data_IF_195127751600
#
_entry.id   IF_195127751600
#
_cell.length_a   1.000
_cell.length_b   1.000
_cell.length_c   1.000
_cell.angle_alpha   90.00
_cell.angle_beta   90.00
_cell.angle_gamma   90.00
#
_symmetry.space_group_name_H-M   'P 1'
#
loop_
_entity.id
_entity.type
_entity.pdbx_description
1 polymer ?
#
# COMPACT_ATOMS: atom_id res chain seq x y z
N UNK A 1 -15.08 12.86 -11.23
CA UNK A 1 -14.91 11.59 -11.92
C UNK A 1 -15.31 10.20 -11.44
N UNK A 2 -15.86 9.59 -12.22
CA UNK A 2 -16.75 8.22 -11.31
C UNK A 2 -15.85 7.21 -11.60
N UNK A 3 -15.87 6.31 -10.86
CA UNK A 3 -14.68 4.95 -10.70
C UNK A 3 -15.54 4.04 -10.79
N UNK A 4 -15.60 3.09 -12.10
CA UNK A 4 -16.10 1.46 -11.35
C UNK A 4 -15.53 0.72 -10.51
N UNK A 5 -15.60 -0.27 -10.20
CA UNK A 5 -14.67 -1.39 -9.46
C UNK A 5 -13.68 -2.05 -10.31
N UNK A 6 -13.90 -2.23 -11.68
CA UNK A 6 -12.74 -2.76 -13.02
C UNK A 6 -11.81 -1.54 -12.94
N UNK A 7 -12.15 -0.13 -12.87
CA UNK A 7 -11.46 0.51 -12.98
C UNK A 7 -10.05 1.12 -11.80
N UNK A 8 -10.73 0.66 -10.84
CA UNK A 8 -10.48 0.38 -9.13
C UNK A 8 -9.50 -0.24 -9.03
N UNK A 9 -9.56 -1.60 -9.27
CA UNK A 9 -8.86 -3.20 -9.15
C UNK A 9 -7.47 -2.78 -10.70
N UNK A 10 -7.99 -2.47 -11.80
CA UNK A 10 -6.87 -2.39 -12.71
C UNK A 10 -5.81 -1.24 -12.38
N UNK A 11 -6.00 0.06 -11.33
CA UNK A 11 -5.74 1.20 -10.62
C UNK A 11 -4.52 0.28 -9.92
N UNK A 12 -5.13 -0.50 -8.74
CA UNK A 12 -4.56 -1.12 -8.10
C UNK A 12 -3.19 -1.56 -8.56
N UNK A 13 -3.55 -2.67 -9.44
CA UNK A 13 -2.70 -3.80 -9.97
C UNK A 13 -1.41 -2.88 -11.12
N UNK A 14 -1.60 -1.68 -12.00
CA UNK A 14 -0.97 -0.62 -11.86
C UNK A 14 0.52 -0.03 -11.43
N UNK A 15 -0.50 0.57 -9.97
CA UNK A 15 0.40 0.68 -9.03
C UNK A 15 1.37 -0.39 -7.82
N UNK A 16 0.84 -1.93 -7.80
CA UNK A 16 1.37 -2.57 -7.59
C UNK A 16 2.90 -2.73 -8.33
N UNK A 17 2.73 -2.94 -9.08
CA UNK A 17 3.80 -2.92 -9.86
C UNK A 17 4.80 -1.54 -10.12
N UNK A 18 4.64 -0.68 -9.12
CA UNK A 18 5.73 0.39 -9.59
C UNK A 18 6.13 0.49 -8.17
N UNK A 19 7.38 -0.31 -7.45
CA UNK A 19 7.49 -0.19 -6.15
C UNK A 19 8.43 1.33 -5.94
N UNK A 20 8.84 2.26 -6.62
CA UNK A 20 9.16 3.31 -6.19
C UNK A 20 7.96 4.52 -5.81
N UNK A 21 7.23 3.99 -6.27
CA UNK A 21 5.99 4.66 -5.49
C UNK A 21 5.48 4.33 -4.32
N UNK A 22 5.65 3.20 -3.11
CA UNK A 22 5.26 2.79 -2.47
C UNK A 22 6.20 2.26 -1.54
N UNK A 23 7.25 1.23 -2.23
CA UNK A 23 8.25 0.34 -1.44
C UNK A 23 9.36 1.48 -0.80
N UNK A 24 8.94 1.60 0.28
CA UNK A 24 10.10 2.91 1.07
C UNK A 24 11.43 2.37 1.19
N UNK A 25 11.79 0.96 0.72
CA UNK A 25 12.80 0.58 1.13
C UNK A 25 13.52 0.10 -0.33
N UNK A 26 13.32 0.73 -1.36
CA UNK A 26 13.33 0.39 -2.68
C UNK A 26 14.28 1.72 -2.35
N UNK A 27 15.60 1.33 -3.59
CA UNK A 27 16.42 2.49 -4.03
C UNK A 27 15.94 3.47 -4.51
N UNK A 28 14.95 2.92 -5.69
CA UNK A 28 14.25 4.09 -6.39
C UNK A 28 12.97 4.51 -5.92
N UNK A 29 12.74 4.73 -4.70
CA UNK A 29 11.67 5.28 -3.89
C UNK A 29 11.94 6.79 -3.75
N UNK A 30 13.48 7.17 -3.13
CA UNK A 30 13.95 8.62 -3.14
C UNK A 30 14.42 8.87 -4.87
N UNK A 31 14.31 8.41 -5.97
CA UNK A 31 14.75 9.12 -7.35
C UNK A 31 13.30 9.61 -7.86
N UNK A 32 13.66 10.64 -7.79
CA UNK A 32 12.50 11.50 -8.53
C UNK A 32 11.72 11.27 -9.90
N UNK A 33 12.75 10.98 -10.76
CA UNK A 33 12.52 10.54 -12.26
C UNK A 33 11.74 9.27 -12.45
N UNK A 34 12.22 8.94 -11.66
CA UNK A 34 11.73 7.09 -11.41
C UNK A 34 10.29 7.44 -11.01
N UNK A 35 10.17 7.97 -9.90
CA UNK A 35 8.59 8.32 -9.82
C UNK A 35 7.87 9.09 -10.60
N UNK A 36 8.24 9.91 -11.39
CA UNK A 36 7.64 10.90 -11.97
C UNK A 36 7.38 9.79 -13.53
N UNK A 37 8.00 9.15 -13.52
CA UNK A 37 8.07 8.61 -15.21
C UNK A 37 6.95 7.18 -14.57
N UNK A 38 7.37 6.37 -13.17
CA UNK A 38 6.02 5.47 -12.60
C UNK A 38 4.70 6.24 -13.29
N UNK A 39 4.41 7.40 -12.11
CA UNK A 39 3.48 8.16 -12.37
C UNK A 39 2.34 8.61 -13.94
N UNK A 40 3.28 8.77 -14.76
CA UNK A 40 3.44 8.80 -15.90
C UNK A 40 2.39 7.80 -16.64
N UNK A 41 3.31 6.73 -16.54
CA UNK A 41 3.09 5.63 -17.09
C UNK A 41 1.64 4.80 -16.53
N UNK A 42 1.36 5.04 -15.29
CA UNK A 42 -0.07 4.64 -14.81
C UNK A 42 -1.35 5.63 -15.02
N UNK A 43 -0.82 6.39 -15.57
CA UNK A 43 -1.69 7.52 -16.15
C UNK A 43 -2.06 7.30 -17.51
N UNK A 44 -1.05 7.37 -18.19
CA UNK A 44 -1.14 6.53 -19.73
C UNK A 44 -1.61 5.26 -20.00
N UNK A 45 -1.31 4.53 -18.61
CA UNK A 45 -1.90 3.12 -18.93
C UNK A 45 -3.54 3.26 -18.68
N UNK A 46 -4.03 4.03 -17.49
CA UNK A 46 -5.05 4.15 -17.55
C UNK A 46 -5.91 4.79 -18.58
N UNK A 47 -5.76 5.63 -19.54
CA UNK A 47 -6.17 6.33 -20.74
C UNK A 47 -6.94 7.20 -20.24
N UNK A 48 -7.67 7.84 -19.40
CA UNK A 48 -9.03 8.33 -18.95
C UNK A 48 -9.00 9.63 -19.80
N UNK A 49 -9.69 10.36 -19.61
CA UNK A 49 -9.81 11.73 -20.15
C UNK A 49 -10.14 12.15 -18.21
N UNK A 50 -9.50 13.62 -17.95
CA UNK A 50 -9.43 14.34 -17.04
C UNK A 50 -8.46 13.74 -15.97
N UNK A 51 -7.79 12.60 -16.21
CA UNK A 51 -7.15 11.56 -14.93
C UNK A 51 -5.59 12.17 -15.39
N UNK A 52 -4.94 12.85 -14.57
CA UNK A 52 -3.83 12.94 -15.02
C UNK A 52 -2.53 12.88 -13.35
N UNK A 53 -1.90 13.31 -13.31
CA UNK A 53 -0.72 12.93 -12.39
C UNK A 53 -0.94 13.18 -11.12
N UNK A 54 -1.58 14.49 -11.06
CA UNK A 54 -2.41 15.41 -9.46
C UNK A 54 -3.61 14.06 -9.50
N UNK A 55 -4.48 14.34 -10.48
CA UNK A 55 -5.29 13.04 -9.77
C UNK A 55 -5.10 11.51 -9.26
N UNK A 56 -4.24 11.12 -9.96
CA UNK A 56 -3.26 9.76 -9.67
C UNK A 56 -3.08 10.08 -8.04
N UNK A 57 -2.33 10.95 -7.89
CA UNK A 57 -1.77 11.33 -6.12
C UNK A 57 -2.89 11.35 -5.26
N UNK A 58 -4.01 12.15 -5.75
CA UNK A 58 -4.72 11.92 -4.73
C UNK A 58 -5.70 10.66 -4.93
N UNK A 59 -5.48 9.83 -5.72
CA UNK A 59 -5.88 8.63 -5.48
C UNK A 59 -5.38 7.56 -5.19
N UNK A 60 -3.75 7.41 -5.03
CA UNK A 60 -3.46 6.92 -3.98
C UNK A 60 -3.51 7.09 -2.67
N UNK A 61 -3.20 8.56 -2.57
CA UNK A 61 -3.55 9.04 -1.06
C UNK A 61 -4.81 8.50 -1.02
N UNK A 62 -6.80 8.94 -1.17
CA UNK A 62 -7.26 8.10 -1.16
C UNK A 62 -7.49 6.33 -0.59
N UNK A 63 -6.79 5.84 -1.30
CA UNK A 63 -6.97 4.53 -1.50
C UNK A 63 -6.00 3.98 -0.06
N UNK A 64 -5.22 4.52 0.15
CA UNK A 64 -4.05 4.15 1.33
C UNK A 64 -4.60 4.79 2.63
N UNK A 65 -5.55 6.27 2.48
CA UNK A 65 -6.29 6.07 3.49
C UNK A 65 -7.50 5.23 4.13
N UNK A 66 -8.34 4.66 3.03
CA UNK A 66 -9.33 3.97 2.97
C UNK A 66 -9.11 2.39 3.44
N UNK A 67 -7.91 1.86 2.76
CA UNK A 67 -7.11 0.58 3.01
C UNK A 67 -6.96 0.75 4.65
N UNK A 68 -6.28 1.91 5.10
CA UNK A 68 -5.39 1.53 6.93
C UNK A 68 -6.97 1.54 7.71
N UNK A 69 -7.88 2.20 7.14
CA UNK A 69 -9.36 2.51 7.81
C UNK A 69 -9.92 1.08 8.14
N UNK A 70 -10.05 0.28 6.55
CA UNK A 70 -10.36 -1.43 7.11
C UNK A 70 -9.83 -2.03 7.60
N UNK A 71 -8.46 -2.08 7.74
CA UNK A 71 -7.59 -2.52 7.97
C UNK A 71 -7.53 -2.69 9.16
N UNK A 72 -7.76 -1.08 10.17
CA UNK A 72 -7.69 -0.99 11.54
C UNK A 72 -9.47 -1.73 11.99
N UNK A 73 -10.30 -2.11 11.29
CA UNK A 73 -11.39 -2.68 11.07
C UNK A 73 -11.26 -3.93 11.88
N UNK A 74 -10.46 -4.56 10.86
CA UNK A 74 -9.86 -5.92 10.74
C UNK A 74 -9.38 -6.48 12.16
N UNK A 75 -8.19 -4.90 12.60
CA UNK A 75 -7.56 -4.91 13.64
C UNK A 75 -8.27 -5.44 15.13
N UNK A 76 -9.42 -4.08 15.12
CA UNK A 76 -10.13 -4.17 16.20
C UNK A 76 -11.47 -5.30 16.46
N UNK A 77 -11.77 -6.07 15.30
CA UNK A 77 -12.26 -6.96 15.54
C UNK A 77 -11.88 -8.39 16.44
N UNK A 78 -10.22 -8.57 15.78
CA UNK A 78 -9.52 -9.34 16.14
C UNK A 78 -8.97 -9.46 17.89
N UNK A 79 -9.32 -7.79 18.28
CA UNK A 79 -8.83 -7.48 19.47
C UNK A 79 -9.85 -7.66 20.30
N UNK A 80 -11.10 -7.65 20.26
CA UNK A 80 -12.18 -7.43 21.10
C UNK A 80 -12.57 -8.78 21.61
N UNK A 81 -12.07 -9.73 21.54
CA UNK A 81 -12.02 -11.23 21.66
C UNK A 81 -13.52 -12.22 21.22
N UNK A 82 -13.87 -11.21 20.12
CA UNK A 82 -14.87 -11.86 19.42
C UNK A 82 -15.17 -13.18 18.79
N UNK A 83 -15.86 -14.07 19.03
CA UNK A 83 -15.96 -15.25 18.36
C UNK A 83 -15.54 -15.23 16.89
N UNK A 84 -14.04 -16.37 16.28
CA UNK A 84 -13.87 -16.34 14.82
C UNK A 84 -14.96 -16.18 14.09
N UNK A 85 -16.51 -16.28 14.14
CA UNK A 85 -17.64 -15.64 13.46
C UNK A 85 -17.54 -14.09 13.58
N UNK A 86 -16.92 -13.35 14.33
CA UNK A 86 -17.05 -11.86 14.59
C UNK A 86 -16.05 -11.32 13.80
N UNK A 87 -15.14 -11.83 13.33
CA UNK A 87 -14.17 -11.47 12.80
C UNK A 87 -14.51 -10.26 11.04
N UNK A 88 -14.49 -8.94 11.41
CA UNK A 88 -14.51 -8.45 10.26
C UNK A 88 -13.64 -8.96 8.87
N UNK A 89 -14.22 -9.38 8.00
CA UNK A 89 -13.99 -9.34 6.47
C UNK A 89 -14.17 -8.10 5.60
N UNK A 90 -13.33 -7.41 5.14
CA UNK A 90 -13.71 -6.09 4.09
C UNK A 90 -14.09 -6.74 2.70
N UNK A 91 -15.08 -6.24 2.65
CA UNK A 91 -16.04 -6.47 1.07
C UNK A 91 -15.58 -5.91 0.32
N UNK A 92 -14.53 -5.33 0.21
CA UNK A 92 -13.95 -4.41 -0.98
C UNK A 92 -12.84 -5.15 -1.98
N UNK A 93 -12.98 -5.13 -2.70
CA UNK A 93 -12.41 -5.95 -3.94
C UNK A 93 -10.59 -6.00 -4.07
N UNK A 94 -10.52 -4.65 -4.15
CA UNK A 94 -9.06 -4.61 -3.84
C UNK A 94 -8.72 -4.30 -2.77
N UNK A 95 -9.20 -5.11 -1.81
CA UNK A 95 -8.54 -4.73 -0.49
C UNK A 95 -7.24 -5.56 -0.35
N UNK A 96 -7.49 -6.78 -0.99
CA UNK A 96 -6.95 -8.19 -0.48
C UNK A 96 -5.20 -7.63 -1.62
N UNK A 97 -5.23 -6.71 -2.79
CA UNK A 97 -4.14 -6.60 -3.57
C UNK A 97 -3.48 -5.12 -2.72
N UNK A 98 -3.99 -4.49 -2.30
CA UNK A 98 -3.37 -3.19 -1.45
C UNK A 98 -2.57 -3.99 -0.04
N UNK A 99 -3.34 -5.35 0.45
CA UNK A 99 -2.70 -5.78 1.97
C UNK A 99 -1.59 -6.06 1.34
N UNK A 100 -1.36 -7.13 0.30
CA UNK A 100 0.27 -7.60 -0.39
C UNK A 100 0.96 -6.45 -0.55
N UNK A 101 0.74 -5.21 -1.50
CA UNK A 101 1.48 -4.21 -1.25
C UNK A 101 1.99 -3.72 -0.20
N UNK A 102 1.06 -3.44 0.66
CA UNK A 102 1.53 -2.70 2.03
C UNK A 102 2.28 -3.79 3.00
N UNK A 103 2.18 -5.13 3.04
CA UNK A 103 2.59 -6.09 3.50
C UNK A 103 3.76 -6.79 2.90
N UNK A 104 4.40 -6.12 2.14
CA UNK A 104 5.79 -6.03 1.30
C UNK A 104 6.59 -4.95 1.87
N UNK A 105 5.98 -3.88 2.05
CA UNK A 105 6.72 -2.59 2.82
C UNK A 105 7.37 -3.31 3.93
N UNK A 106 6.23 -3.73 4.78
CA UNK A 106 6.46 -4.02 6.17
C UNK A 106 8.00 -5.17 6.31
N UNK A 107 7.72 -5.91 5.82
CA UNK A 107 8.85 -7.27 5.83
C UNK A 107 10.06 -6.88 5.91
N UNK A 108 10.37 -5.70 5.08
CA UNK A 108 11.92 -5.63 4.73
C UNK A 108 12.25 -4.64 6.10
N UNK A 109 11.14 -3.70 6.78
CA UNK A 109 11.71 -2.85 8.14
C UNK A 109 12.20 -3.93 9.63
N UNK A 110 11.56 -5.11 9.46
CA UNK A 110 12.46 -6.01 10.98
C UNK A 110 13.22 -6.23 10.74
N UNK A 111 14.46 -6.55 9.48
CA UNK A 111 15.69 -6.64 9.84
C UNK A 111 16.25 -5.29 10.39
N UNK A 112 16.13 -3.92 10.38
CA UNK A 112 16.43 -2.93 11.39
C UNK A 112 16.73 -3.21 12.54
N UNK A 113 15.55 -3.30 13.18
CA UNK A 113 15.29 -3.69 14.52
C UNK A 113 16.23 -4.61 15.44
N UNK A 114 16.18 -5.55 14.96
CA UNK A 114 16.58 -6.79 15.88
C UNK A 114 18.12 -6.71 15.90
N UNK A 115 19.11 -6.13 14.52
CA UNK A 115 20.52 -5.89 14.76
C UNK A 115 21.00 -4.94 15.68
N UNK A 116 19.78 -4.11 16.25
CA UNK A 116 20.47 -2.91 17.14
C UNK A 116 20.47 -3.35 18.18
N UNK A 117 19.69 -4.84 18.84
CA UNK A 117 19.90 -5.00 19.91
C UNK A 117 20.76 -6.36 20.64
N UNK A 118 21.16 -6.61 19.50
CA UNK A 118 22.20 -7.98 19.74
C UNK A 118 23.58 -7.22 20.15
N UNK A 119 24.28 -5.73 20.28
CA UNK A 119 25.45 -5.31 20.62
C UNK A 119 25.24 -4.93 22.09
N UNK A 120 24.44 -5.05 22.99
CA UNK A 120 24.39 -4.79 24.64
C UNK A 120 24.90 -5.60 25.32
N UNK A 121 25.39 -6.73 24.98
CA UNK A 121 25.84 -7.99 26.37
C UNK A 121 27.09 -8.30 25.12
N UNK A 122 28.17 -7.74 25.83
CA UNK A 122 29.55 -8.71 26.03
C UNK A 122 29.98 -8.13 27.47
N UNK A 123 30.01 -9.79 28.02
CA UNK A 123 30.48 -9.33 29.27
C UNK A 123 31.95 -8.97 29.62
N UNK A 124 32.46 -8.00 30.00
CA UNK A 124 33.42 -7.99 31.01
C UNK A 124 33.23 -9.02 32.74
#
# INVERSE_FOLDING_TARGET
MKWSEEETMRFVELYSEKECLWKKSSVNYRNKNMRKAAEEDIVNRMGKEGFGVTELKQKIKIMRTTYNQEALKVKKSKKSGGKPDDIYVPTVKWFRQMEEIMDSSTAENETESIVSQKFLYAPC
#
